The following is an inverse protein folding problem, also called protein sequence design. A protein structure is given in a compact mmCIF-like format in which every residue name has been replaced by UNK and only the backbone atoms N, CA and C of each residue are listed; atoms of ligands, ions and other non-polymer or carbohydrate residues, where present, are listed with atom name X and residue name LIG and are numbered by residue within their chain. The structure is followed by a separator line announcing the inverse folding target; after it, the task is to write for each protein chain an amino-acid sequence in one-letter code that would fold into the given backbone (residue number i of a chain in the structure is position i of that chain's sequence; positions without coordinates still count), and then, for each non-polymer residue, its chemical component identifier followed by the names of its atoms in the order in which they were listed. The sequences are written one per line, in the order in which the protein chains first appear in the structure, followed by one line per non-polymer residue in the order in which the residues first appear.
data_IF_045539917798
#
_entry.id   IF_045539917798
#
_cell.length_a   1.000
_cell.length_b   1.000
_cell.length_c   1.000
_cell.angle_alpha   90.00
_cell.angle_beta   90.00
_cell.angle_gamma   90.00
#
_symmetry.space_group_name_H-M   'P 1'
#
loop_
_entity.id
_entity.type
_entity.pdbx_description
1 polymer ?
#
# COMPACT_ATOMS: atom_id res chain seq x y z
N UNK A 1 46.89 -2.21 21.99
CA UNK A 1 48.14 -1.33 22.12
C UNK A 1 47.46 0.65 22.33
N UNK A 2 46.91 0.84 22.08
CA UNK A 2 46.91 2.30 22.32
C UNK A 2 46.12 2.66 23.76
N UNK A 3 45.22 2.04 24.09
CA UNK A 3 44.80 2.50 25.32
C UNK A 3 45.96 1.96 26.64
N UNK A 4 46.39 1.08 26.52
CA UNK A 4 47.85 0.69 27.30
C UNK A 4 48.84 2.06 27.37
N UNK A 5 49.16 2.34 26.24
CA UNK A 5 49.80 3.53 25.61
C UNK A 5 49.35 4.86 26.34
N UNK A 6 48.03 5.21 26.65
CA UNK A 6 47.14 5.87 27.75
C UNK A 6 47.62 5.89 28.92
N UNK A 7 47.48 4.60 29.32
CA UNK A 7 47.72 4.35 31.10
C UNK A 7 48.83 4.60 31.13
N UNK A 8 49.87 4.79 30.47
CA UNK A 8 51.51 4.72 30.63
C UNK A 8 51.78 6.60 30.91
N UNK A 9 51.16 7.11 29.90
CA UNK A 9 51.42 8.26 29.76
C UNK A 9 50.47 9.01 30.95
N UNK A 10 49.22 8.35 31.70
CA UNK A 10 48.62 8.78 32.97
C UNK A 10 49.17 9.04 33.90
N UNK A 11 50.60 7.79 33.72
CA UNK A 11 51.39 7.38 34.72
C UNK A 11 52.62 8.82 34.81
N UNK A 12 53.14 9.03 33.58
CA UNK A 12 54.03 10.21 33.57
C UNK A 12 53.29 11.53 33.71
N UNK A 13 52.27 11.74 33.53
CA UNK A 13 51.56 12.77 33.84
C UNK A 13 51.36 13.31 35.37
N UNK A 14 50.72 12.24 36.25
CA UNK A 14 51.11 12.27 37.65
C UNK A 14 52.16 12.83 38.22
N UNK A 15 53.45 12.23 37.72
CA UNK A 15 55.19 12.34 38.01
C UNK A 15 55.31 13.88 37.66
N UNK A 16 54.71 14.50 36.39
CA UNK A 16 54.62 15.68 35.91
C UNK A 16 54.09 16.78 36.62
N UNK A 17 52.99 16.59 36.95
CA UNK A 17 51.93 17.23 38.28
C UNK A 17 52.40 17.07 39.68
N UNK A 18 53.44 16.18 40.21
CA UNK A 18 53.84 16.27 41.16
C UNK A 18 55.46 16.94 41.34
N UNK A 19 56.02 17.29 40.16
CA UNK A 19 57.23 17.93 39.49
C UNK A 19 56.61 19.77 39.94
N UNK A 20 55.90 19.78 38.72
CA UNK A 20 55.05 21.12 38.96
C UNK A 20 54.72 22.09 40.09
N UNK A 21 54.00 21.03 41.09
CA UNK A 21 53.29 21.50 42.64
C UNK A 21 54.89 21.64 43.20
N UNK A 22 55.73 20.94 43.11
CA UNK A 22 56.62 20.81 44.24
C UNK A 22 57.70 22.42 43.45
N UNK A 23 57.54 22.05 42.21
CA UNK A 23 58.56 23.95 41.49
C UNK A 23 57.54 24.73 42.44
N UNK A 24 56.35 24.92 42.00
CA UNK A 24 55.29 25.94 42.55
C UNK A 24 55.51 26.54 44.06
N UNK A 25 55.72 25.32 44.59
CA UNK A 25 55.34 25.56 46.30
C UNK A 25 56.80 26.36 46.29
N UNK A 26 58.28 25.73 45.84
CA UNK A 26 59.56 25.84 46.11
C UNK A 26 59.57 27.69 45.94
N UNK A 27 59.26 28.02 44.37
CA UNK A 27 59.40 29.44 44.07
C UNK A 27 57.99 30.49 44.66
N UNK A 28 57.34 29.90 45.37
CA UNK A 28 56.44 30.88 46.57
C UNK A 28 57.72 30.87 47.82
N UNK A 29 58.31 30.18 47.91
CA UNK A 29 59.24 30.34 49.13
C UNK A 29 60.40 30.91 49.03
N UNK A 30 60.80 31.18 47.59
CA UNK A 30 62.11 32.07 47.05
C UNK A 30 63.62 31.09 46.94
N UNK A 31 62.55 29.42 47.05
CA UNK A 31 63.87 28.59 46.93
C UNK A 31 63.72 28.07 45.34
N UNK A 32 63.32 28.52 44.20
CA UNK A 32 63.90 28.05 42.96
C UNK A 32 63.62 29.02 41.89
N UNK A 33 64.40 29.50 41.02
CA UNK A 33 64.25 29.86 39.76
C UNK A 33 63.22 29.67 39.17
N UNK A 34 62.81 31.38 38.09
CA UNK A 34 61.63 30.79 37.51
C UNK A 34 61.26 30.25 36.14
N UNK A 35 62.52 29.83 35.93
CA UNK A 35 62.85 29.25 34.57
C UNK A 35 62.59 27.63 35.16
N UNK A 36 62.91 27.31 36.29
CA UNK A 36 62.91 25.76 36.74
C UNK A 36 61.19 25.59 36.90
N UNK A 37 60.35 26.51 37.30
CA UNK A 37 58.93 26.46 37.57
C UNK A 37 58.21 26.67 35.76
N UNK A 38 58.92 27.58 34.76
CA UNK A 38 58.32 27.55 33.47
C UNK A 38 58.38 26.37 32.76
N UNK A 39 59.92 25.48 33.20
CA UNK A 39 60.01 23.94 32.40
C UNK A 39 58.87 23.50 33.02
N UNK A 40 58.96 23.28 34.24
CA UNK A 40 57.75 22.11 35.03
C UNK A 40 56.70 22.21 34.45
N UNK A 41 56.08 23.70 34.23
CA UNK A 41 54.90 23.99 33.53
C UNK A 41 54.55 23.70 32.44
N UNK A 42 55.55 23.52 31.35
CA UNK A 42 55.90 23.19 29.99
C UNK A 42 55.91 21.85 30.02
N UNK A 43 56.37 20.97 30.53
CA UNK A 43 56.26 19.71 30.93
C UNK A 43 54.77 19.04 30.80
N UNK A 44 54.55 19.57 32.23
CA UNK A 44 53.41 19.24 32.20
C UNK A 44 51.91 19.62 31.08
N UNK A 45 51.79 20.65 30.59
CA UNK A 45 51.32 21.29 29.27
C UNK A 45 51.47 19.93 28.34
N UNK A 46 52.80 19.47 27.74
CA UNK A 46 53.21 19.06 26.56
C UNK A 46 52.05 17.56 27.22
N UNK A 47 52.97 16.69 28.41
CA UNK A 47 52.02 15.43 28.89
C UNK A 47 50.83 15.74 29.10
N UNK A 48 49.67 16.65 29.17
CA UNK A 48 48.67 16.68 28.86
C UNK A 48 48.15 16.44 27.37
N UNK A 49 48.83 17.41 26.79
CA UNK A 49 48.51 17.52 25.37
C UNK A 49 48.81 15.64 24.22
N UNK A 50 49.72 15.13 24.88
CA UNK A 50 50.25 14.11 24.46
C UNK A 50 48.95 12.70 24.86
N UNK A 51 48.33 13.07 25.88
CA UNK A 51 46.96 12.12 26.42
C UNK A 51 46.38 12.34 25.69
N UNK A 52 45.71 13.88 25.79
CA UNK A 52 44.84 14.59 24.69
C UNK A 52 44.74 13.83 22.94
N UNK A 53 45.99 13.81 22.60
CA UNK A 53 46.43 12.60 21.16
C UNK A 53 46.02 11.73 21.46
N UNK A 54 46.92 10.81 22.19
CA UNK A 54 46.63 9.76 22.65
C UNK A 54 44.91 9.12 22.39
N UNK A 55 43.81 9.94 23.50
CA UNK A 55 42.33 9.94 23.17
C UNK A 55 41.72 10.12 21.97
N UNK A 56 42.24 11.08 21.35
CA UNK A 56 41.53 10.91 20.28
C UNK A 56 42.00 9.83 18.85
N UNK A 57 43.22 9.40 19.02
CA UNK A 57 43.59 8.06 18.62
C UNK A 57 42.51 7.13 18.87
N UNK A 58 42.12 6.75 20.22
CA UNK A 58 41.39 6.15 20.85
C UNK A 58 40.33 6.00 20.00
N UNK A 59 39.85 7.27 20.12
CA UNK A 59 38.16 7.46 19.62
C UNK A 59 38.47 7.30 18.05
N UNK A 60 39.67 7.30 17.38
CA UNK A 60 39.41 6.95 15.86
C UNK A 60 39.72 5.45 15.59
N UNK A 61 40.57 4.90 16.28
CA UNK A 61 40.57 3.60 16.50
C UNK A 61 38.92 2.65 16.63
N UNK A 62 38.12 3.30 17.28
CA UNK A 62 36.73 2.85 18.16
C UNK A 62 36.01 3.08 17.12
N UNK A 63 36.19 4.01 15.86
CA UNK A 63 35.19 4.20 14.79
C UNK A 63 35.62 3.54 13.78
N UNK A 64 36.81 2.96 13.47
CA UNK A 64 37.66 1.86 12.30
C UNK A 64 36.95 0.60 13.18
N UNK A 65 36.76 0.34 13.87
CA UNK A 65 36.29 -0.94 14.61
C UNK A 65 34.25 -0.97 14.17
N UNK A 66 34.31 -0.16 14.44
CA UNK A 66 32.41 0.18 14.20
C UNK A 66 31.99 0.09 12.93
N UNK A 67 32.74 0.84 12.06
CA UNK A 67 32.34 0.95 10.53
C UNK A 67 32.52 -1.05 10.23
N UNK A 68 34.02 -1.35 10.78
CA UNK A 68 34.03 -2.63 10.35
C UNK A 68 32.77 -3.79 10.82
N UNK A 69 32.27 -3.39 11.64
CA UNK A 69 31.12 -4.02 12.39
C UNK A 69 29.99 -3.97 11.67
N UNK A 70 30.00 -2.36 10.97
CA UNK A 70 28.76 -1.93 9.94
C UNK A 70 29.23 -2.96 8.73
N UNK A 71 30.31 -3.30 8.50
CA UNK A 71 30.61 -3.78 7.07
C UNK A 71 30.30 -5.33 7.37
N UNK A 72 30.87 -6.10 8.29
CA UNK A 72 30.02 -7.32 8.45
C UNK A 72 28.46 -7.36 8.22
N UNK A 73 28.08 -6.58 9.43
CA UNK A 73 26.59 -6.74 9.03
C UNK A 73 25.82 -6.95 8.19
N UNK A 74 26.44 -6.12 6.99
CA UNK A 74 26.27 -6.36 5.42
C UNK A 74 26.68 -7.67 4.86
N UNK A 75 26.83 -8.32 5.69
CA UNK A 75 27.37 -9.74 5.01
C UNK A 75 26.11 -10.26 4.98
N UNK A 76 25.43 -10.39 6.35
CA UNK A 76 23.97 -11.12 6.59
C UNK A 76 22.82 -10.30 6.19
N UNK A 77 21.96 -10.65 5.16
CA UNK A 77 20.90 -9.92 4.79
C UNK A 77 19.82 -11.10 5.29
N UNK A 78 19.23 -9.37 6.10
CA UNK A 78 17.79 -10.31 6.87
C UNK A 78 16.51 -9.82 6.25
N UNK A 79 15.88 -10.41 6.67
CA UNK A 79 13.52 -9.91 5.66
C UNK A 79 13.91 -8.80 6.78
N UNK A 80 13.21 -7.83 6.64
CA UNK A 80 13.31 -6.35 7.62
C UNK A 80 11.48 -6.47 7.83
N UNK A 81 10.56 -8.13 7.80
CA UNK A 81 9.46 -8.45 7.87
C UNK A 81 9.47 -9.43 8.33
N UNK A 82 8.49 -9.73 8.96
CA UNK A 82 8.16 -11.18 9.67
C UNK A 82 7.11 -11.83 8.41
N UNK A 83 6.89 -13.06 7.59
CA UNK A 83 6.30 -13.79 6.51
C UNK A 83 6.84 -14.43 6.10
N UNK A 84 6.25 -15.38 4.72
CA UNK A 84 6.59 -16.37 4.26
C UNK A 84 7.25 -16.26 2.72
N UNK A 85 8.58 -16.95 2.83
CA UNK A 85 8.95 -16.34 1.25
C UNK A 85 8.26 -17.19 0.02
N UNK A 86 7.39 -16.06 -0.88
CA UNK A 86 6.61 -16.29 -1.83
C UNK A 86 7.79 -16.64 -3.29
N UNK A 87 8.96 -15.82 -3.18
CA UNK A 87 9.80 -15.81 -4.93
C UNK A 87 10.92 -15.94 -4.27
N UNK A 88 11.76 -16.89 -4.50
CA UNK A 88 13.81 -16.79 -4.73
C UNK A 88 13.91 -16.44 -5.82
N UNK A 89 14.55 -15.23 -5.86
CA UNK A 89 14.82 -14.92 -7.38
C UNK A 89 16.04 -14.70 -7.88
N UNK A 90 16.91 -14.64 -6.42
CA UNK A 90 18.64 -14.91 -6.91
C UNK A 90 18.77 -16.42 -6.20
N UNK A 91 19.34 -17.05 -6.88
CA UNK A 91 20.03 -18.57 -6.75
C UNK A 91 21.27 -18.54 -5.78
N UNK A 92 21.75 -19.25 -4.93
CA UNK A 92 23.02 -19.71 -4.22
C UNK A 92 23.87 -19.65 -5.54
N UNK A 93 24.94 -19.23 -5.26
CA UNK A 93 26.19 -19.39 -5.89
C UNK A 93 26.13 -17.95 -7.54
N UNK A 94 25.14 -17.46 -7.45
CA UNK A 94 25.02 -16.33 -8.01
C UNK A 94 25.27 -15.27 -7.42
N UNK A 95 25.79 -14.55 -8.31
CA UNK A 95 26.97 -13.16 -8.14
C UNK A 95 25.75 -11.98 -8.14
N UNK A 96 25.61 -11.11 -7.08
CA UNK A 96 24.42 -10.27 -6.73
C UNK A 96 25.95 -8.29 -6.69
N UNK A 97 25.47 -7.84 -8.02
CA UNK A 97 26.09 -6.63 -8.51
C UNK A 97 24.86 -5.77 -7.73
N UNK A 98 25.61 -4.48 -6.82
CA UNK A 98 24.40 -3.49 -6.31
C UNK A 98 24.84 -2.20 -7.21
N UNK A 99 25.90 -2.14 -8.10
CA UNK A 99 26.49 -1.02 -8.29
C UNK A 99 25.40 0.20 -9.47
N UNK A 100 24.43 -0.80 -9.78
CA UNK A 100 23.49 -0.64 -11.05
C UNK A 100 22.42 -0.08 -10.78
N UNK A 101 21.69 -1.17 -9.95
CA UNK A 101 20.42 -1.08 -9.24
C UNK A 101 20.44 -1.90 -7.77
N UNK A 102 19.81 -2.09 -7.12
CA UNK A 102 19.17 -2.77 -5.81
C UNK A 102 18.82 -4.27 -5.99
N UNK A 103 19.55 -5.44 -6.25
CA UNK A 103 19.19 -6.88 -6.65
C UNK A 103 18.24 -7.24 -5.46
N UNK A 104 16.93 -7.99 -6.69
CA UNK A 104 16.07 -8.29 -5.76
C UNK A 104 16.71 -10.04 -4.94
N UNK A 105 16.41 -10.22 -4.22
CA UNK A 105 17.37 -11.63 -3.90
C UNK A 105 15.96 -12.61 -3.51
N UNK A 106 15.10 -11.84 -2.58
CA UNK A 106 13.97 -12.88 -2.16
C UNK A 106 13.00 -11.99 -2.13
N UNK A 107 11.27 -12.60 -2.85
CA UNK A 107 10.13 -12.03 -1.99
C UNK A 107 9.67 -12.63 -0.85
N UNK A 108 9.14 -11.30 0.61
CA UNK A 108 8.69 -11.95 1.23
C UNK A 108 7.50 -11.29 1.33
N UNK A 109 5.95 -12.51 1.61
CA UNK A 109 4.83 -11.47 1.98
C UNK A 109 4.46 -11.82 3.08
N UNK A 110 3.33 -11.05 4.17
CA UNK A 110 1.92 -11.41 5.25
C UNK A 110 1.63 -12.30 4.41
N UNK A 111 1.08 -13.16 4.16
CA UNK A 111 -0.47 -13.70 3.57
C UNK A 111 -1.89 -13.97 4.49
N UNK A 112 -1.30 -14.00 6.10
CA UNK A 112 -2.54 -14.18 6.83
C UNK A 112 -4.00 -12.74 6.21
N UNK A 113 -3.50 -11.75 5.71
CA UNK A 113 -4.60 -11.00 5.35
C UNK A 113 -4.04 -10.12 3.70
N UNK A 114 -4.94 -10.71 3.07
CA UNK A 114 -4.86 -10.56 1.56
C UNK A 114 -5.36 -9.54 1.24
N UNK A 115 -4.68 -8.63 0.42
CA UNK A 115 -5.50 -7.21 -0.42
C UNK A 115 -5.99 -7.32 -1.91
N UNK A 116 -7.29 -7.52 -1.64
CA UNK A 116 -7.63 -7.49 -3.04
C UNK A 116 -7.84 -5.87 -4.01
N UNK A 117 -7.57 -6.13 -5.25
CA UNK A 117 -7.57 -4.63 -5.84
C UNK A 117 -8.19 -5.05 -7.03
N UNK A 118 -9.51 -4.55 -7.18
CA UNK A 118 -10.93 -4.56 -7.70
C UNK A 118 -10.62 -3.10 -8.90
N UNK A 119 -10.76 -4.20 -10.09
CA UNK A 119 -10.88 -3.05 -11.33
C UNK A 119 -11.83 -2.35 -11.42
N UNK A 120 -12.03 -1.18 -11.10
CA UNK A 120 -13.32 -0.18 -11.08
C UNK A 120 -13.39 0.42 -12.33
N UNK A 121 -14.17 0.33 -13.57
CA UNK A 121 -14.24 1.07 -15.01
C UNK A 121 -14.40 3.05 -14.27
N UNK A 122 -13.91 3.90 -15.07
CA UNK A 122 -14.09 5.19 -14.91
C UNK A 122 -15.13 5.77 -14.80
N UNK A 123 -16.21 5.07 -15.74
CA UNK A 123 -17.82 5.21 -15.50
C UNK A 123 -18.73 5.09 -14.63
N UNK A 124 -17.64 4.01 -13.72
CA UNK A 124 -18.40 3.58 -12.15
C UNK A 124 -17.42 3.91 -10.94
N UNK A 125 -16.20 4.91 -10.94
CA UNK A 125 -15.63 4.70 -9.87
C UNK A 125 -16.34 5.85 -9.47
N UNK A 126 -17.25 7.06 -9.45
CA UNK A 126 -17.80 8.29 -9.37
C UNK A 126 -18.76 7.95 -8.25
N UNK A 127 -19.94 6.57 -8.83
CA UNK A 127 -20.83 6.08 -8.06
C UNK A 127 -20.04 4.56 -6.48
N UNK A 128 -18.20 4.55 -6.50
CA UNK A 128 -18.31 3.48 -5.66
C UNK A 128 -17.68 4.85 -4.66
N UNK A 129 -17.70 4.40 -3.07
CA UNK A 129 -17.40 4.73 -2.25
C UNK A 129 -17.14 3.89 -1.19
N UNK A 130 -16.37 4.47 -0.13
CA UNK A 130 -15.12 3.59 1.03
C UNK A 130 -16.56 2.99 1.26
N UNK A 131 -16.54 2.41 2.37
CA UNK A 131 -17.19 1.43 3.91
C UNK A 131 -18.60 0.85 2.40
N UNK A 132 -18.62 0.59 1.27
CA UNK A 132 -19.65 -0.11 0.82
C UNK A 132 -19.44 -1.61 0.78
N UNK A 133 -20.50 -2.72 1.23
CA UNK A 133 -20.58 -4.12 1.43
C UNK A 133 -19.74 -4.51 -0.14
N UNK A 134 -18.66 -5.43 -0.23
CA UNK A 134 -18.21 -6.03 -1.32
C UNK A 134 -18.31 -7.62 -1.04
N UNK A 135 -18.70 -8.63 -1.89
CA UNK A 135 -18.33 -9.95 -2.21
C UNK A 135 -17.77 -10.73 -3.36
N UNK A 136 -17.07 -11.49 -3.14
CA UNK A 136 -16.16 -11.57 -4.23
C UNK A 136 -15.84 -13.31 -4.33
N UNK A 137 -16.12 -13.83 -5.27
CA UNK A 137 -15.63 -15.42 -6.00
C UNK A 137 -14.18 -15.50 -6.17
N UNK A 138 -13.59 -16.54 -5.86
CA UNK A 138 -12.31 -17.20 -6.70
C UNK A 138 -12.54 -18.16 -7.91
N UNK A 139 -12.06 -17.81 -9.02
CA UNK A 139 -12.36 -18.90 -10.17
C UNK A 139 -11.76 -20.19 -9.93
N UNK A 140 -11.48 -20.83 -8.71
CA UNK A 140 -11.11 -22.28 -8.37
C UNK A 140 -12.88 -22.67 -7.73
N UNK A 141 -13.65 -21.64 -6.87
CA UNK A 141 -14.21 -21.81 -6.10
C UNK A 141 -15.66 -21.13 -6.04
N UNK A 142 -16.35 -20.72 -7.91
CA UNK A 142 -17.56 -20.20 -8.12
C UNK A 142 -18.52 -19.96 -7.01
N UNK A 143 -18.55 -20.45 -6.49
CA UNK A 143 -19.72 -21.26 -5.50
C UNK A 143 -19.90 -20.21 -4.12
N UNK A 144 -18.82 -20.52 -3.53
CA UNK A 144 -18.22 -19.64 -1.83
C UNK A 144 -17.83 -18.14 -2.67
N UNK A 145 -18.69 -17.33 -1.29
CA UNK A 145 -18.60 -16.52 -1.24
C UNK A 145 -17.92 -15.31 -0.19
N UNK A 146 -16.83 -14.72 -0.50
CA UNK A 146 -16.14 -14.05 0.52
C UNK A 146 -16.87 -12.66 0.47
N UNK A 147 -16.95 -12.25 1.94
CA UNK A 147 -17.68 -11.31 2.16
C UNK A 147 -16.67 -10.07 2.70
N UNK A 148 -16.58 -8.74 2.06
CA UNK A 148 -15.71 -7.62 2.66
C UNK A 148 -16.25 -6.45 2.38
N UNK A 149 -15.24 -5.32 3.17
CA UNK A 149 -16.09 -3.74 2.89
C UNK A 149 -14.65 -3.48 2.17
N UNK A 150 -15.46 -2.34 1.31
CA UNK A 150 -14.35 -1.56 0.45
C UNK A 150 -14.03 -0.61 1.38
N UNK A 151 -12.37 -0.35 1.67
CA UNK A 151 -11.68 0.17 2.47
C UNK A 151 -11.50 1.43 1.52
N UNK A 152 -10.71 1.35 0.03
CA UNK A 152 -10.09 2.96 -0.39
C UNK A 152 -10.57 2.79 -1.57
N UNK A 153 -10.92 3.69 -2.69
CA UNK A 153 -10.69 3.59 -3.96
C UNK A 153 -9.35 4.16 -4.29
N UNK A 154 -8.52 3.94 -4.87
CA UNK A 154 -7.30 4.78 -5.45
C UNK A 154 -7.29 5.83 -6.40
N UNK A 155 -6.90 7.15 -6.28
CA UNK A 155 -7.54 8.69 -6.49
C UNK A 155 -6.94 8.52 -8.22
N UNK A 156 -5.77 7.40 -8.28
CA UNK A 156 -5.14 7.76 -9.68
C UNK A 156 -5.29 6.04 -10.22
N UNK A 157 -5.25 6.15 -11.86
CA UNK A 157 -4.98 4.58 -12.17
C UNK A 157 -3.88 3.76 -11.86
N UNK A 158 -3.75 2.60 -12.30
CA UNK A 158 -2.35 1.97 -12.50
C UNK A 158 -1.21 2.22 -13.08
N UNK A 159 -1.66 3.20 -14.74
CA UNK A 159 -1.10 3.63 -15.70
C UNK A 159 -0.25 4.52 -15.19
N UNK A 160 -0.50 5.93 -13.99
CA UNK A 160 0.02 6.48 -14.19
C UNK A 160 1.44 6.08 -13.52
N UNK A 161 1.52 5.06 -12.97
CA UNK A 161 2.74 4.40 -12.51
C UNK A 161 3.42 3.77 -13.64
N UNK A 162 2.83 3.29 -14.35
CA UNK A 162 3.56 2.63 -15.86
C UNK A 162 4.40 4.23 -16.59
N UNK A 163 4.20 5.10 -17.22
CA UNK A 163 4.35 5.96 -17.62
C UNK A 163 5.64 6.39 -17.23
N UNK A 164 6.19 6.39 -15.84
CA UNK A 164 7.22 7.09 -15.48
C UNK A 164 8.50 5.83 -15.93
N UNK A 165 8.32 4.92 -16.29
CA UNK A 165 9.32 3.97 -15.92
C UNK A 165 9.44 3.55 -17.52
N UNK A 166 8.66 3.39 -18.37
CA UNK A 166 8.64 3.19 -19.64
C UNK A 166 8.56 4.24 -20.83
N UNK A 167 8.82 5.50 -20.50
CA UNK A 167 8.79 6.64 -21.54
C UNK A 167 9.89 6.41 -22.41
N UNK A 168 11.28 5.96 -21.67
CA UNK A 168 12.36 5.93 -22.66
C UNK A 168 12.75 5.21 -23.72
N UNK A 169 12.51 4.52 -24.00
CA UNK A 169 13.03 3.55 -24.98
C UNK A 169 11.83 2.59 -25.88
N UNK A 170 10.36 3.10 -26.27
CA UNK A 170 9.65 2.66 -27.32
C UNK A 170 9.01 4.01 -28.12
N UNK A 171 9.49 4.78 -28.27
CA UNK A 171 8.75 6.16 -29.34
C UNK A 171 8.88 6.14 -31.17
N UNK A 172 8.72 4.36 -31.47
CA UNK A 172 8.52 3.86 -32.69
C UNK A 172 7.48 2.84 -32.70
N UNK A 173 6.43 2.86 -32.57
CA UNK A 173 5.10 2.57 -33.78
C UNK A 173 3.87 2.38 -33.14
N UNK A 174 3.65 3.23 -33.84
CA UNK A 174 1.92 3.46 -34.26
C UNK A 174 0.96 2.22 -33.17
N UNK A 175 -0.07 3.37 -33.04
CA UNK A 175 -1.52 3.09 -32.59
C UNK A 175 -1.81 3.14 -31.05
N UNK A 176 -1.94 4.12 -30.62
CA UNK A 176 -2.50 4.51 -29.69
C UNK A 176 -3.75 3.97 -29.56
N UNK A 177 -3.91 2.96 -29.17
CA UNK A 177 -5.43 2.13 -28.77
C UNK A 177 -5.48 2.58 -27.35
N UNK A 178 -6.36 3.79 -27.30
CA UNK A 178 -7.18 3.98 -26.03
C UNK A 178 -7.49 3.02 -25.00
N UNK A 179 -6.66 2.47 -24.22
CA UNK A 179 -6.55 1.60 -23.28
C UNK A 179 -7.45 2.17 -22.34
N UNK A 180 -8.50 1.40 -21.97
CA UNK A 180 -9.57 1.74 -20.56
C UNK A 180 -9.17 1.94 -19.32
N UNK A 181 -9.77 3.24 -18.35
CA UNK A 181 -9.06 3.54 -17.69
C UNK A 181 -9.86 2.95 -16.51
N UNK A 182 -9.17 2.02 -15.75
CA UNK A 182 -8.91 1.07 -14.28
C UNK A 182 -8.89 1.92 -13.25
N UNK A 183 -9.62 2.22 -12.11
CA UNK A 183 -9.61 2.02 -10.79
C UNK A 183 -9.45 1.29 -10.09
N UNK A 184 -8.08 0.95 -8.63
CA UNK A 184 -8.17 0.43 -7.60
C UNK A 184 -9.35 0.52 -7.16
N UNK A 185 -10.25 -0.26 -6.26
CA UNK A 185 -10.97 -0.33 -5.30
C UNK A 185 -10.08 -1.45 -4.80
N UNK A 186 -9.76 -0.51 -3.01
CA UNK A 186 -8.66 -1.69 -2.13
C UNK A 186 -9.88 -2.69 -1.09
N UNK A 187 -9.55 -3.99 -0.84
CA UNK A 187 -10.16 -4.35 0.65
C UNK A 187 -9.29 -5.41 1.29
N UNK A 188 -9.62 -5.39 2.26
CA UNK A 188 -8.13 -6.58 3.06
C UNK A 188 -9.28 -7.66 2.95
N UNK A 189 -9.18 -8.93 3.51
CA UNK A 189 -9.58 -10.62 3.81
C UNK A 189 -8.78 -10.69 4.69
N UNK A 190 -9.21 -11.69 5.56
CA UNK A 190 -8.26 -12.65 6.57
C UNK A 190 -8.52 -14.23 5.75
N UNK A 191 -7.14 -14.39 5.79
CA UNK A 191 -6.69 -15.87 5.13
C UNK A 191 -6.42 -16.93 6.42
N UNK A 192 -6.78 -17.06 6.92
CA UNK A 192 -6.27 -17.95 8.21
C UNK A 192 -5.79 -19.35 7.61
N UNK A 193 -6.66 -19.43 6.44
CA UNK A 193 -6.43 -21.03 5.77
C UNK A 193 -5.90 -21.28 5.10
N UNK A 194 -4.86 -19.66 4.26
CA UNK A 194 -4.24 -19.48 3.33
C UNK A 194 -4.75 -20.21 2.05
N UNK A 195 -6.11 -20.15 1.58
CA UNK A 195 -6.40 -20.66 0.37
C UNK A 195 -6.02 -19.61 -0.41
N UNK A 196 -6.61 -18.70 0.20
CA UNK A 196 -6.07 -16.95 -0.79
C UNK A 196 -4.66 -17.35 -0.99
N UNK A 197 -4.10 -17.22 -2.28
CA UNK A 197 -2.78 -16.80 -2.90
C UNK A 197 -2.74 -15.68 -3.50
N UNK A 198 -1.03 -15.00 -3.45
CA UNK A 198 -0.92 -13.54 -4.42
C UNK A 198 -1.09 -14.36 -5.95
N UNK A 199 -1.55 -13.34 -6.25
CA UNK A 199 -1.83 -13.24 -7.77
C UNK A 199 -2.83 -13.69 -8.63
N UNK A 200 -3.72 -14.48 -7.41
CA UNK A 200 -5.20 -15.03 -7.83
C UNK A 200 -5.91 -13.95 -7.92
N UNK A 201 -7.33 -14.59 -9.43
CA UNK A 201 -8.07 -13.77 -9.73
C UNK A 201 -9.37 -14.23 -9.46
N UNK A 202 -10.11 -12.89 -8.77
CA UNK A 202 -10.97 -13.07 -8.25
C UNK A 202 -12.21 -12.31 -9.18
N UNK A 203 -13.34 -12.40 -9.24
CA UNK A 203 -14.86 -11.65 -9.21
C UNK A 203 -15.14 -10.90 -8.43
N UNK A 204 -15.22 -9.76 -8.14
CA UNK A 204 -15.84 -8.75 -7.65
C UNK A 204 -17.37 -8.18 -8.00
N UNK A 205 -17.73 -7.98 -6.54
CA UNK A 205 -19.14 -7.67 -6.88
C UNK A 205 -19.19 -6.26 -5.93
N UNK A 206 -19.24 -5.20 -6.03
CA UNK A 206 -19.66 -3.82 -5.06
C UNK A 206 -21.31 -3.58 -5.03
N UNK A 207 -21.55 -3.89 -3.98
CA UNK A 207 -22.73 -3.59 -3.52
C UNK A 207 -23.24 -2.16 -3.32
N UNK A 208 -24.06 -1.41 -4.07
CA UNK A 208 -24.19 0.00 -3.94
C UNK A 208 -25.43 0.40 -3.46
N UNK A 209 -26.39 -0.87 -3.46
CA UNK A 209 -27.59 -0.67 -2.65
C UNK A 209 -28.38 -1.86 -2.37
N UNK A 210 -29.24 -2.30 -1.64
CA UNK A 210 -30.06 -3.35 -1.39
C UNK A 210 -31.38 -2.88 -0.99
N UNK A 211 -32.30 -3.32 -1.78
CA UNK A 211 -33.97 -3.25 -1.25
C UNK A 211 -34.16 -4.81 -1.05
N UNK A 212 -34.78 -4.56 0.82
CA UNK A 212 -35.52 -5.79 1.15
C UNK A 212 -36.81 -5.59 0.73
N UNK A 213 -37.33 -7.20 0.57
CA UNK A 213 -38.80 -6.99 0.12
C UNK A 213 -39.91 -5.93 -0.81
N UNK A 214 -39.00 -5.77 -1.76
CA UNK A 214 -39.40 -4.35 -2.57
C UNK A 214 -40.31 -5.44 -3.97
N UNK A 215 -41.26 -4.31 -4.17
CA UNK A 215 -41.83 -4.85 -5.57
C UNK A 215 -41.02 -5.06 -6.81
N UNK A 216 -40.98 -5.76 -7.22
CA UNK A 216 -39.83 -5.80 -8.80
C UNK A 216 -40.66 -6.12 -9.90
N UNK A 217 -40.02 -4.98 -10.52
CA UNK A 217 -40.50 -5.15 -12.29
C UNK A 217 -39.62 -5.52 -13.29
N UNK A 218 -39.50 -6.02 -14.24
CA UNK A 218 -38.13 -6.06 -15.28
C UNK A 218 -38.28 -4.69 -16.05
N UNK A 219 -36.99 -4.55 -16.02
CA UNK A 219 -36.73 -2.92 -16.54
C UNK A 219 -37.24 -2.62 -17.92
N UNK A 220 -37.82 -3.45 -19.15
CA UNK A 220 -38.28 -4.23 -19.91
C UNK A 220 -40.04 -3.41 -19.83
N UNK A 221 -41.05 -3.68 -18.58
CA UNK A 221 -41.98 -3.04 -18.35
C UNK A 221 -42.05 -1.82 -18.34
N UNK A 222 -41.27 -0.97 -18.35
CA UNK A 222 -41.49 0.62 -17.67
C UNK A 222 -41.30 1.33 -19.26
N UNK A 223 -42.36 1.82 -19.50
CA UNK A 223 -42.20 2.78 -20.98
C UNK A 223 -41.19 4.33 -20.45
N UNK A 224 -41.57 5.32 -21.15
CA UNK A 224 -41.03 6.72 -21.21
C UNK A 224 -41.80 6.89 -19.75
N UNK A 225 -40.06 7.74 -19.09
CA UNK A 225 -39.96 8.77 -18.04
C UNK A 225 -40.95 9.83 -18.18
N UNK A 226 -41.61 10.26 -17.50
CA UNK A 226 -42.51 11.84 -17.43
C UNK A 226 -41.61 12.49 -17.11
N UNK A 227 -41.82 13.79 -16.77
CA UNK A 227 -41.60 14.86 -16.66
C UNK A 227 -41.67 15.16 -14.80
N UNK A 228 -42.08 14.62 -14.12
CA UNK A 228 -42.54 14.29 -12.65
C UNK A 228 -41.60 13.23 -12.26
N UNK A 229 -40.27 12.17 -13.11
CA UNK A 229 -39.55 11.52 -12.86
C UNK A 229 -40.34 10.09 -12.46
N UNK A 230 -41.64 9.90 -12.65
CA UNK A 230 -42.38 8.60 -13.36
C UNK A 230 -42.45 7.93 -14.10
N UNK A 231 -42.33 6.91 -14.40
CA UNK A 231 -42.36 5.63 -15.50
C UNK A 231 -43.48 4.95 -16.02
N UNK A 232 -44.28 5.34 -17.02
CA UNK A 232 -45.87 4.56 -17.39
C UNK A 232 -45.15 3.19 -17.01
N UNK A 233 -46.12 2.39 -16.70
CA UNK A 233 -46.33 1.04 -16.48
C UNK A 233 -47.58 0.32 -17.19
N UNK A 234 -47.73 -0.67 -17.86
CA UNK A 234 -49.17 -1.05 -18.43
C UNK A 234 -49.19 -2.20 -17.74
N UNK A 235 -50.08 -2.19 -16.98
CA UNK A 235 -50.66 -3.39 -16.02
C UNK A 235 -52.14 -3.81 -16.55
N UNK A 236 -52.06 -5.16 -16.39
CA UNK A 236 -53.01 -6.23 -16.91
C UNK A 236 -54.05 -5.83 -15.66
N UNK A 237 -55.22 -5.55 -15.78
CA UNK A 237 -56.67 -5.61 -14.65
C UNK A 237 -56.90 -6.84 -14.96
N UNK A 238 -57.97 -7.31 -14.05
CA UNK A 238 -58.98 -8.48 -14.09
C UNK A 238 -59.84 -9.01 -15.09
N UNK A 239 -60.12 -7.86 -15.48
CA UNK A 239 -60.68 -7.83 -17.39
C UNK A 239 -59.99 -8.40 -18.45
N UNK A 240 -58.82 -8.75 -18.16
CA UNK A 240 -57.64 -8.86 -19.51
C UNK A 240 -57.66 -7.53 -20.17
N UNK A 241 -58.21 -6.24 -19.69
CA UNK A 241 -57.72 -5.18 -20.05
C UNK A 241 -56.37 -4.16 -19.64
N UNK A 242 -55.81 -3.75 -20.49
CA UNK A 242 -54.64 -3.15 -19.89
C UNK A 242 -54.68 -1.73 -19.56
N UNK A 243 -54.23 -1.25 -18.39
CA UNK A 243 -54.35 0.03 -17.73
C UNK A 243 -52.93 0.82 -17.73
N UNK A 244 -52.73 2.00 -18.25
CA UNK A 244 -51.50 3.05 -18.24
C UNK A 244 -51.54 3.18 -16.76
N UNK A 245 -50.76 3.16 -15.90
CA UNK A 245 -50.18 3.63 -14.85
C UNK A 245 -48.96 3.95 -14.36
N UNK A 246 -49.17 5.15 -13.44
CA UNK A 246 -47.63 6.30 -13.33
C UNK A 246 -47.18 5.51 -11.97
N UNK A 247 -46.11 4.47 -12.07
CA UNK A 247 -44.98 4.01 -10.98
C UNK A 247 -43.78 4.84 -10.60
N UNK A 248 -43.47 4.86 -9.27
CA UNK A 248 -42.26 6.04 -8.90
C UNK A 248 -40.84 4.79 -8.88
N UNK A 249 -40.53 4.87 -8.94
CA UNK A 249 -39.20 3.95 -9.37
C UNK A 249 -37.85 3.87 -8.36
N UNK A 250 -37.52 3.02 -7.34
CA UNK A 250 -36.44 3.15 -6.89
C UNK A 250 -34.72 2.69 -7.71
N UNK A 251 -34.31 1.83 -6.97
CA UNK A 251 -33.25 1.30 -7.63
C UNK A 251 -34.03 0.44 -9.01
N UNK A 252 -33.07 0.35 -10.21
CA UNK A 252 -32.86 0.05 -11.26
C UNK A 252 -31.40 -0.86 -11.90
N UNK A 253 -31.35 -1.90 -11.95
CA UNK A 253 -30.14 -2.51 -12.63
C UNK A 253 -30.00 -2.88 -14.27
N UNK A 254 -30.68 -2.42 -14.72
CA UNK A 254 -31.42 -2.39 -16.09
C UNK A 254 -32.00 -3.64 -16.72
N UNK A 255 -32.22 -4.40 -15.66
CA UNK A 255 -32.67 -5.83 -15.74
C UNK A 255 -33.99 -6.22 -14.99
N UNK A 256 -34.11 -5.37 -13.84
CA UNK A 256 -35.16 -5.48 -12.75
C UNK A 256 -35.14 -3.95 -12.19
N UNK A 257 -36.06 -3.36 -12.22
CA UNK A 257 -36.76 -2.37 -11.23
C UNK A 257 -37.31 -2.53 -10.26
N UNK A 258 -37.16 -2.04 -9.10
CA UNK A 258 -38.12 -1.65 -7.98
C UNK A 258 -38.94 -0.58 -8.04
N UNK A 259 -40.03 -0.83 -8.00
CA UNK A 259 -41.14 0.06 -7.33
C UNK A 259 -41.65 0.04 -6.37
N UNK A 260 -41.30 1.69 -6.06
CA UNK A 260 -41.33 2.82 -4.42
C UNK A 260 -43.44 2.26 -4.00
N UNK A 261 -44.01 3.42 -4.96
CA UNK A 261 -45.41 3.68 -5.70
C UNK A 261 -45.70 2.91 -6.64
N UNK A 262 -47.14 2.86 -6.59
CA UNK A 262 -47.98 2.89 -8.05
C UNK A 262 -48.58 1.04 -8.29
N UNK A 263 -48.05 0.25 -7.67
CA UNK A 263 -47.74 -1.08 -7.97
C UNK A 263 -48.56 -2.09 -6.49
N UNK A 264 -48.82 -2.94 -6.93
CA UNK A 264 -49.61 -3.88 -5.80
C UNK A 264 -48.74 -5.30 -5.76
N UNK A 265 -48.32 -6.08 -5.13
CA UNK A 265 -47.73 -7.23 -5.29
C UNK A 265 -48.82 -8.57 -5.79
N UNK A 266 -48.41 -8.93 -7.00
CA UNK A 266 -49.28 -9.86 -7.90
C UNK A 266 -49.68 -8.99 -8.95
N UNK A 267 -49.82 -8.40 -9.15
CA UNK A 267 -49.93 -7.33 -10.29
C UNK A 267 -49.08 -7.75 -11.74
N UNK A 268 -50.04 -8.23 -12.68
CA UNK A 268 -49.55 -8.42 -14.05
C UNK A 268 -49.02 -7.27 -14.73
N UNK A 269 -47.96 -7.03 -15.27
CA UNK A 269 -46.36 -5.96 -16.07
C UNK A 269 -46.97 -6.86 -17.50
N UNK A 270 -47.26 -5.96 -18.07
CA UNK A 270 -47.08 -6.27 -19.53
C UNK A 270 -45.25 -5.53 -19.80
N UNK A 271 -44.70 -6.74 -20.42
CA UNK A 271 -43.36 -6.49 -21.16
C UNK A 271 -43.56 -6.23 -22.49
N UNK A 272 -42.07 -5.85 -23.18
CA UNK A 272 -42.52 -5.41 -24.96
C UNK A 272 -42.32 -6.55 -25.59
N UNK A 273 -41.87 -7.61 -24.85
CA UNK A 273 -41.73 -9.16 -25.49
C UNK A 273 -42.99 -9.64 -25.71
N UNK A 274 -43.91 -9.54 -24.61
CA UNK A 274 -45.02 -9.88 -25.02
C UNK A 274 -45.94 -9.30 -25.67
N UNK A 275 -45.88 -8.17 -26.47
CA UNK A 275 -46.47 -7.08 -27.51
C UNK A 275 -45.86 -8.15 -28.93
N UNK A 276 -44.52 -8.54 -28.95
CA UNK A 276 -44.93 -9.15 -29.93
C UNK A 276 -45.16 -10.35 -30.58
N UNK A 277 -45.35 -11.16 -29.61
CA UNK A 277 -46.33 -12.29 -29.42
C UNK A 277 -47.62 -12.28 -29.76
N UNK A 278 -48.22 -11.23 -29.01
CA UNK A 278 -49.64 -11.05 -29.47
C UNK A 278 -50.24 -10.20 -30.69
N UNK A 279 -49.43 -9.99 -31.74
CA UNK A 279 -49.92 -9.14 -32.53
C UNK A 279 -49.30 -10.30 -33.94
N UNK A 280 -49.79 -11.58 -34.39
CA UNK A 280 -49.53 -12.30 -35.88
C UNK A 280 -50.25 -11.60 -36.74
N UNK A 281 -50.33 -10.45 -36.99
CA UNK A 281 -51.58 -10.00 -37.99
C UNK A 281 -50.65 -8.58 -38.90
N UNK A 282 -49.42 -8.45 -38.49
CA UNK A 282 -48.59 -7.66 -39.20
C UNK A 282 -47.05 -7.99 -40.55
N UNK A 283 -47.21 -9.13 -40.48
CA UNK A 283 -46.41 -10.20 -41.88
C UNK A 283 -47.47 -10.23 -42.54
N UNK A 284 -47.67 -9.32 -43.53
CA UNK A 284 -48.14 -9.89 -44.87
C UNK A 284 -48.68 -8.79 -45.17
N UNK A 285 -47.80 -7.40 -46.25
CA UNK A 285 -48.21 -7.12 -47.37
C UNK A 285 -46.46 -6.90 -47.99
#
# INVERSE_FOLDING_TARGET
MRRAARTAKVATLKQSELAYRRQRQMLAADASSRESFESAEATLAVTRAEIASLDAQIVQAEVDVDIAKVNLGYTRIVSPIDGVVVAVITKQGQTVNSMQSAPTIIKVANVATMTIKAQISEADVTRVKPGLPVYFTILGEPDERYHATLRAVEPAPDSIQKDETTASLTSASGSATSAAIYYNGLFDVPNPDERLRISMTAQVFIVRGEAKDAIVVPSSALGKRGQDGRYAVRVVGKDNKTEERQVRIGMNNNVRAEVLEGLQPGERVVTVDSVAAADPAAAGH
#
